data_IF_611683698246
#
_entry.id   IF_611683698246
#
_cell.length_a   1.000
_cell.length_b   1.000
_cell.length_c   1.000
_cell.angle_alpha   90.00
_cell.angle_beta   90.00
_cell.angle_gamma   90.00
#
_symmetry.space_group_name_H-M   'P 1'
#
loop_
_entity.id
_entity.type
_entity.pdbx_description
1 polymer ?
#
# COMPACT_ATOMS: atom_id res chain seq x y z
N UNK A 1 -9.29 -42.84 11.27
CA UNK A 1 -8.36 -41.97 10.86
C UNK A 1 -9.13 -40.16 10.51
N UNK A 2 -8.81 -39.32 11.30
CA UNK A 2 -9.06 -37.87 10.75
C UNK A 2 -8.19 -37.61 9.60
N UNK A 3 -8.61 -37.40 8.70
CA UNK A 3 -8.11 -37.07 7.36
C UNK A 3 -8.49 -35.51 7.12
N UNK A 4 -7.19 -34.68 6.99
CA UNK A 4 -7.08 -33.69 6.78
C UNK A 4 -7.52 -32.66 5.76
N UNK A 5 -8.49 -32.18 5.56
CA UNK A 5 -9.19 -31.35 4.35
C UNK A 5 -7.94 -30.98 3.11
N UNK A 6 -8.36 -31.11 2.09
CA UNK A 6 -7.31 -30.83 0.90
C UNK A 6 -7.05 -29.17 0.92
N UNK A 7 -7.85 -28.48 1.71
CA UNK A 7 -7.83 -26.89 1.72
C UNK A 7 -7.71 -26.77 2.99
N UNK A 8 -6.75 -27.42 3.94
CA UNK A 8 -6.90 -27.09 5.11
C UNK A 8 -5.36 -25.82 5.17
N UNK A 9 -5.94 -24.91 5.26
CA UNK A 9 -4.73 -23.35 5.46
C UNK A 9 -5.50 -22.26 4.73
N UNK A 10 -4.27 -21.45 4.91
CA UNK A 10 -4.94 -20.07 4.81
C UNK A 10 -4.84 -19.87 3.15
N UNK A 11 -5.83 -19.28 2.54
CA UNK A 11 -6.10 -18.97 0.93
C UNK A 11 -5.77 -17.68 1.14
N UNK A 12 -5.44 -16.87 0.19
CA UNK A 12 -5.22 -15.80 -0.18
C UNK A 12 -6.50 -15.17 -1.07
N UNK A 13 -7.22 -14.15 -0.17
CA UNK A 13 -8.69 -14.40 -1.12
C UNK A 13 -8.25 -13.26 -1.89
N UNK A 14 -6.66 -12.67 -2.18
CA UNK A 14 -6.31 -11.61 -3.45
C UNK A 14 -5.05 -11.86 -3.79
N UNK A 15 -4.24 -12.40 -4.88
CA UNK A 15 -3.05 -11.96 -5.17
C UNK A 15 -2.54 -10.73 -5.74
N UNK A 16 -1.82 -10.60 -5.66
CA UNK A 16 -2.03 -8.74 -6.42
C UNK A 16 -0.09 -8.49 -7.12
N UNK A 17 -0.06 -8.85 -8.18
CA UNK A 17 1.43 -8.79 -8.91
C UNK A 17 2.04 -6.83 -9.59
N UNK A 18 2.85 -7.00 -10.05
CA UNK A 18 3.09 -5.49 -10.30
C UNK A 18 2.73 -5.55 -11.64
N UNK A 19 2.67 -6.37 -12.26
CA UNK A 19 2.14 -6.78 -13.99
C UNK A 19 1.21 -7.41 -13.90
N UNK A 20 0.31 -7.64 -15.31
CA UNK A 20 -0.54 -8.49 -15.54
C UNK A 20 -1.48 -8.39 -16.17
N UNK A 21 -2.25 -9.39 -16.91
CA UNK A 21 -3.14 -9.15 -17.94
C UNK A 21 -4.62 -8.86 -17.17
N UNK A 22 -4.62 -9.26 -15.83
CA UNK A 22 -5.97 -10.02 -15.13
C UNK A 22 -5.65 -8.80 -14.31
N UNK A 23 -7.07 -8.25 -13.57
CA UNK A 23 -7.49 -7.47 -12.38
C UNK A 23 -6.57 -7.94 -11.18
N UNK A 24 -6.42 -8.80 -11.05
CA UNK A 24 -5.80 -8.91 -9.84
C UNK A 24 -4.14 -9.09 -9.91
N UNK A 25 -3.60 -9.11 -11.31
CA UNK A 25 -2.55 -8.60 -11.15
C UNK A 25 -2.17 -7.08 -11.95
N UNK A 26 -3.09 -6.17 -12.24
CA UNK A 26 -2.82 -4.93 -13.23
C UNK A 26 -3.41 -3.61 -11.87
N UNK A 27 -2.77 -3.01 -11.21
CA UNK A 27 -2.92 -2.26 -10.76
C UNK A 27 -4.45 -0.85 -11.31
N UNK A 28 -3.64 -0.68 -12.70
CA UNK A 28 -5.16 0.23 -13.22
C UNK A 28 -6.16 -0.32 -13.83
N UNK A 29 -6.62 -2.03 -14.38
CA UNK A 29 -7.41 -2.74 -14.22
C UNK A 29 -8.18 -2.74 -12.81
N UNK A 30 -7.41 -2.49 -11.23
CA UNK A 30 -8.58 -2.58 -10.20
C UNK A 30 -8.48 -1.44 -9.87
N UNK A 31 -8.04 -0.25 -10.64
CA UNK A 31 -8.77 0.98 -10.17
C UNK A 31 -10.32 1.12 -11.20
N UNK A 32 -9.86 0.70 -12.80
CA UNK A 32 -10.94 0.67 -13.91
C UNK A 32 -12.07 0.17 -13.29
N UNK A 33 -11.87 -1.59 -12.64
CA UNK A 33 -12.91 -1.98 -11.95
C UNK A 33 -13.49 -1.38 -10.68
N UNK A 34 -12.65 -0.63 -9.92
CA UNK A 34 -13.43 0.01 -8.87
C UNK A 34 -14.16 0.93 -9.32
N UNK A 35 -13.64 2.17 -9.98
CA UNK A 35 -14.36 3.11 -10.66
C UNK A 35 -16.35 2.43 -11.55
N UNK A 36 -15.98 1.02 -11.97
CA UNK A 36 -17.49 0.44 -12.64
C UNK A 36 -18.53 0.15 -11.62
N UNK A 37 -17.56 -0.17 -10.95
CA UNK A 37 -18.35 -0.72 -9.08
C UNK A 37 -19.36 0.46 -8.68
N UNK A 38 -18.57 1.77 -8.74
CA UNK A 38 -19.72 3.04 -8.24
C UNK A 38 -19.84 3.11 -6.64
N UNK A 39 -19.18 1.69 -6.44
CA UNK A 39 -19.69 1.51 -4.61
C UNK A 39 -18.43 3.08 -4.14
N UNK A 40 -18.05 3.94 -4.53
CA UNK A 40 -17.01 4.67 -3.28
C UNK A 40 -15.76 4.43 -3.72
N UNK A 41 -15.52 3.06 -3.50
CA UNK A 41 -14.08 2.41 -3.49
C UNK A 41 -12.85 3.08 -4.37
N UNK A 42 -13.32 3.89 -5.74
CA UNK A 42 -12.39 3.88 -6.39
C UNK A 42 -12.11 5.45 -5.98
N UNK A 43 -13.72 6.19 -5.40
CA UNK A 43 -12.82 7.75 -5.06
C UNK A 43 -11.99 7.47 -3.71
N UNK A 44 -12.57 6.60 -2.45
CA UNK A 44 -11.71 6.36 -1.33
C UNK A 44 -9.78 6.22 -1.55
N UNK A 45 -9.92 4.86 -2.73
CA UNK A 45 -8.38 5.04 -3.39
C UNK A 45 -7.88 6.19 -3.66
N UNK A 46 -8.94 7.06 -4.23
CA UNK A 46 -7.76 8.23 -5.21
C UNK A 46 -7.40 9.08 -4.40
N UNK A 47 -8.26 9.53 -3.28
CA UNK A 47 -8.23 10.69 -2.10
C UNK A 47 -6.90 9.81 -1.48
N UNK A 48 -6.64 8.69 -1.20
CA UNK A 48 -5.38 7.96 -0.38
C UNK A 48 -4.49 8.16 -1.13
N UNK A 49 -4.14 7.91 -2.36
CA UNK A 49 -3.03 8.00 -3.31
C UNK A 49 -2.76 9.52 -3.70
N UNK A 50 -3.36 10.46 -3.71
CA UNK A 50 -3.41 11.92 -3.59
C UNK A 50 -3.43 12.58 -2.49
N UNK A 51 -3.56 12.61 -1.30
CA UNK A 51 -3.55 12.80 -0.35
C UNK A 51 -2.21 12.70 0.22
N UNK A 52 -1.55 11.08 -0.05
CA UNK A 52 -0.69 10.46 0.92
C UNK A 52 0.22 10.32 -0.11
N UNK A 53 0.60 9.27 -1.19
CA UNK A 53 1.18 9.55 -1.85
C UNK A 53 1.81 10.59 -2.77
N UNK A 54 0.95 11.41 -3.75
CA UNK A 54 1.23 12.38 -4.36
C UNK A 54 1.13 13.31 -3.67
N UNK A 55 1.45 13.70 -1.89
CA UNK A 55 1.08 15.06 -1.29
C UNK A 55 2.42 15.91 -1.88
N UNK A 56 2.25 17.20 -2.00
CA UNK A 56 3.54 17.88 -2.17
C UNK A 56 4.52 17.56 -3.52
N UNK A 57 4.05 16.32 -4.06
CA UNK A 57 4.44 16.76 -5.62
C UNK A 57 3.35 17.00 -6.85
N UNK A 58 3.43 17.80 -8.03
CA UNK A 58 2.91 17.95 -9.12
C UNK A 58 2.08 16.91 -9.83
N UNK A 59 1.56 15.64 -9.41
CA UNK A 59 0.89 14.44 -9.32
C UNK A 59 -0.65 14.42 -9.05
N UNK A 60 -1.25 14.05 -9.53
CA UNK A 60 -2.87 13.83 -9.28
C UNK A 60 -3.81 12.84 -10.11
N UNK A 61 -3.83 11.84 -9.46
CA UNK A 61 -4.97 10.53 -9.70
C UNK A 61 -5.76 11.58 -9.79
N UNK A 62 -6.39 11.62 -11.26
CA UNK A 62 -7.58 12.39 -11.77
C UNK A 62 -8.79 11.57 -11.60
N UNK A 63 -8.30 10.13 -12.45
CA UNK A 63 -9.77 9.54 -13.03
C UNK A 63 -9.61 8.38 -13.98
N UNK A 64 -10.54 7.49 -14.26
CA UNK A 64 -10.56 6.49 -15.43
C UNK A 64 -10.85 6.98 -16.44
N UNK A 65 -9.96 7.13 -17.74
CA UNK A 65 -10.76 7.19 -19.17
C UNK A 65 -11.53 5.97 -19.39
N UNK A 66 -12.51 6.19 -20.11
CA UNK A 66 -13.04 5.16 -20.61
C UNK A 66 -12.92 4.55 -21.68
N UNK A 67 -12.12 4.84 -22.79
CA UNK A 67 -11.46 4.29 -23.77
C UNK A 67 -10.74 4.35 -24.32
N UNK A 68 -9.19 4.07 -24.48
CA UNK A 68 -9.21 2.83 -23.80
C UNK A 68 -9.25 2.74 -22.48
N UNK A 69 -9.88 2.35 -21.35
CA UNK A 69 -9.91 1.98 -20.16
C UNK A 69 -8.43 2.28 -19.42
N UNK A 70 -8.44 2.89 -18.53
CA UNK A 70 -7.05 3.22 -17.76
C UNK A 70 -7.20 4.44 -16.99
N UNK A 71 -6.46 4.77 -16.42
CA UNK A 71 -6.10 5.64 -15.10
C UNK A 71 -5.48 6.37 -15.60
N UNK A 72 -5.52 7.94 -15.36
CA UNK A 72 -4.93 9.18 -16.02
C UNK A 72 -4.37 9.59 -14.34
N UNK A 73 -3.11 9.68 -14.52
CA UNK A 73 -2.37 10.67 -13.34
C UNK A 73 -1.98 12.01 -14.70
N UNK A 74 -2.36 13.35 -13.53
CA UNK A 74 -2.31 14.58 -13.94
C UNK A 74 -0.61 14.64 -13.55
N UNK A 75 0.35 15.71 -14.27
CA UNK A 75 1.67 15.45 -13.44
C UNK A 75 1.80 17.29 -14.10
N UNK A 76 1.21 18.22 -13.38
CA UNK A 76 1.30 19.97 -13.83
C UNK A 76 -0.12 20.07 -15.12
N UNK A 77 0.55 20.12 -16.09
CA UNK A 77 -0.56 20.37 -17.41
C UNK A 77 -0.45 19.11 -18.51
N UNK A 78 0.17 17.99 -17.73
CA UNK A 78 0.48 16.93 -19.03
C UNK A 78 -0.62 16.12 -17.90
N UNK A 79 -0.84 14.57 -18.84
CA UNK A 79 -1.71 13.86 -18.42
C UNK A 79 -0.77 12.33 -19.24
N UNK A 80 -0.59 11.49 -17.82
CA UNK A 80 0.13 10.31 -18.29
C UNK A 80 -0.53 8.95 -17.64
N UNK A 81 0.10 7.68 -18.11
CA UNK A 81 -0.67 6.52 -17.46
C UNK A 81 -0.17 6.22 -16.22
N UNK A 82 -0.86 5.18 -15.31
CA UNK A 82 0.32 4.61 -14.19
C UNK A 82 1.22 4.14 -14.62
N UNK A 83 1.97 3.57 -15.72
CA UNK A 83 2.91 2.64 -15.93
C UNK A 83 3.75 3.83 -16.41
N UNK A 84 3.60 5.05 -16.41
CA UNK A 84 5.02 6.09 -16.15
C UNK A 84 5.20 6.89 -15.21
N UNK A 85 4.70 6.13 -13.83
CA UNK A 85 4.98 6.37 -12.83
C UNK A 85 6.35 5.89 -12.55
N UNK A 86 7.37 6.48 -11.58
CA UNK A 86 9.04 5.97 -11.50
C UNK A 86 8.53 4.43 -10.26
N UNK A 87 9.31 3.70 -10.42
CA UNK A 87 9.29 2.63 -9.28
C UNK A 87 8.95 2.83 -8.36
N UNK A 88 9.63 3.21 -7.53
CA UNK A 88 9.09 4.39 -6.17
C UNK A 88 7.43 4.56 -5.81
N UNK A 89 7.37 5.46 -7.06
CA UNK A 89 5.76 5.96 -6.40
C UNK A 89 4.92 4.80 -7.14
N UNK A 90 5.28 3.77 -8.15
CA UNK A 90 4.62 2.60 -8.30
C UNK A 90 4.38 1.69 -7.10
N UNK A 91 5.20 1.48 -6.33
CA UNK A 91 5.05 1.11 -5.12
C UNK A 91 4.41 1.23 -3.94
N UNK A 92 4.46 2.45 -3.91
CA UNK A 92 3.53 3.31 -2.70
C UNK A 92 2.42 3.09 -3.83
N UNK A 93 2.09 3.42 -4.59
CA UNK A 93 0.13 3.56 -5.31
C UNK A 93 -0.33 2.22 -5.09
N UNK A 94 0.51 1.02 -5.57
CA UNK A 94 0.46 -0.26 -5.07
C UNK A 94 0.14 -0.35 -3.81
N UNK A 95 0.92 -0.45 -2.95
CA UNK A 95 0.62 -0.74 -1.50
C UNK A 95 -0.30 0.10 -1.20
N UNK A 96 -0.59 1.35 -1.14
CA UNK A 96 -1.72 2.05 -0.32
C UNK A 96 -2.97 1.46 -1.28
N UNK A 97 -2.78 1.66 -2.52
CA UNK A 97 -4.41 1.17 -3.06
C UNK A 97 -5.15 -0.52 -2.40
N UNK A 98 -4.06 -1.68 -2.42
CA UNK A 98 -4.34 -2.59 -1.49
C UNK A 98 -5.00 -2.46 -0.28
N UNK A 99 -3.95 -1.21 0.49
CA UNK A 99 -4.63 -1.24 2.01
C UNK A 99 -5.77 -0.65 1.98
N UNK A 100 -6.31 0.92 1.07
CA UNK A 100 -7.27 1.26 1.10
C UNK A 100 -8.58 0.49 0.54
N UNK A 101 -8.43 -1.09 -0.68
CA UNK A 101 -9.90 -1.07 -1.24
C UNK A 101 -10.09 -3.00 -0.02
N UNK A 102 -8.99 -2.95 0.65
CA UNK A 102 -9.03 -3.75 1.67
C UNK A 102 -9.22 -4.19 3.10
N UNK A 103 -8.90 -2.98 3.52
CA UNK A 103 -8.95 -2.68 5.33
C UNK A 103 -10.61 -2.49 5.59
N UNK A 104 -11.12 -3.10 6.49
CA UNK A 104 -12.07 -3.54 7.16
C UNK A 104 -12.00 -2.93 8.84
N UNK A 105 -12.99 -3.08 9.31
CA UNK A 105 -12.90 -2.54 10.38
C UNK A 105 -11.84 -4.08 11.53
N UNK A 106 -10.92 -3.50 12.49
CA UNK A 106 -10.04 -5.06 13.06
C UNK A 106 -9.68 -5.61 11.68
N UNK A 107 -8.73 -4.50 10.98
CA UNK A 107 -7.80 -5.50 10.01
C UNK A 107 -5.83 -6.05 10.59
N UNK A 108 -5.40 -7.12 10.10
CA UNK A 108 -4.07 -7.04 10.52
C UNK A 108 -3.40 -6.54 9.08
N UNK A 109 -2.39 -5.70 8.82
CA UNK A 109 -1.63 -5.64 7.43
C UNK A 109 -0.26 -6.64 7.83
N UNK A 110 -0.09 -7.53 7.35
CA UNK A 110 1.55 -8.04 7.44
C UNK A 110 2.51 -7.49 6.22
N UNK A 111 3.68 -7.07 6.19
CA UNK A 111 4.42 -6.10 5.65
C UNK A 111 5.75 -6.63 5.86
N UNK A 112 5.84 -8.05 4.64
CA UNK A 112 7.54 -8.18 4.59
C UNK A 112 8.21 -7.74 3.70
N UNK A 113 9.39 -7.56 4.30
CA UNK A 113 10.83 -5.77 3.57
C UNK A 113 10.44 -4.60 3.07
N UNK A 114 9.53 -3.88 4.07
CA UNK A 114 8.64 -2.88 3.64
C UNK A 114 9.23 -1.83 2.67
N UNK A 115 10.34 -1.76 3.11
CA UNK A 115 11.50 -0.49 2.20
C UNK A 115 12.29 -1.43 0.96
N UNK A 116 12.00 -2.66 0.66
CA UNK A 116 12.82 -3.06 -0.81
C UNK A 116 12.43 -2.22 -1.74
N UNK A 117 13.85 -2.12 -2.48
CA UNK A 117 14.13 -1.15 -3.36
C UNK A 117 13.15 0.19 -3.32
N UNK A 118 13.37 0.92 -2.22
CA UNK A 118 12.50 1.93 -2.45
C UNK A 118 13.74 3.08 -1.49
N UNK A 119 14.02 4.21 -2.58
CA UNK A 119 15.24 5.16 -2.20
C UNK A 119 14.50 5.65 -0.53
N UNK A 120 15.82 5.84 0.22
CA UNK A 120 15.14 6.79 1.46
C UNK A 120 14.11 7.73 1.71
N UNK A 121 14.26 8.59 0.73
CA UNK A 121 13.06 9.48 0.51
C UNK A 121 11.62 8.89 0.71
N UNK A 122 11.31 7.59 -0.28
CA UNK A 122 10.36 7.21 -0.27
C UNK A 122 9.79 6.12 1.16
N UNK A 123 10.81 5.86 1.97
CA UNK A 123 10.93 4.85 2.95
C UNK A 123 10.05 5.68 4.21
N UNK A 124 11.17 6.93 4.39
CA UNK A 124 10.41 7.92 5.07
C UNK A 124 8.84 8.19 4.82
N UNK A 125 8.55 8.50 3.47
CA UNK A 125 7.20 9.01 3.12
C UNK A 125 6.27 7.80 3.59
N UNK A 126 7.03 6.26 2.84
CA UNK A 126 5.78 4.66 3.34
C UNK A 126 5.58 5.02 4.78
N UNK A 127 6.76 5.14 5.61
CA UNK A 127 5.93 5.40 7.07
C UNK A 127 5.64 6.22 7.79
N UNK A 128 5.36 7.48 7.35
CA UNK A 128 4.70 8.73 7.26
C UNK A 128 3.47 8.14 6.85
N UNK A 129 2.57 7.47 5.99
CA UNK A 129 1.56 7.43 5.28
C UNK A 129 1.41 5.70 6.25
N UNK A 130 1.97 4.94 6.50
CA UNK A 130 1.75 4.04 7.39
C UNK A 130 1.07 4.70 8.92
N UNK A 131 1.93 5.67 9.66
CA UNK A 131 1.29 6.15 10.88
C UNK A 131 -0.05 6.76 10.80
N UNK A 132 -0.46 7.52 9.63
CA UNK A 132 -1.70 8.04 9.03
C UNK A 132 -2.92 7.52 9.03
N UNK A 133 -2.70 5.75 8.51
CA UNK A 133 -3.82 5.13 8.22
C UNK A 133 -3.61 4.14 9.28
N UNK A 134 -2.58 4.19 10.26
CA UNK A 134 -3.18 3.75 11.97
C UNK A 134 -4.11 4.35 12.31
N UNK A 135 -4.04 6.44 12.26
CA UNK A 135 -4.63 6.91 13.03
C UNK A 135 -5.65 6.75 12.79
N UNK A 136 -5.82 7.10 10.91
CA UNK A 136 -7.71 7.02 10.94
C UNK A 136 -8.08 5.85 10.47
N UNK A 137 -7.77 5.24 11.02
CA UNK A 137 -8.53 3.53 10.73
C UNK A 137 -7.99 3.01 12.60
N UNK A 138 -8.90 3.23 13.60
CA UNK A 138 -8.59 2.45 14.65
C UNK A 138 -9.07 1.03 14.39
N UNK A 139 -8.56 -0.20 15.47
CA UNK A 139 -8.30 -2.05 15.26
C UNK A 139 -7.48 -1.82 14.38
N UNK A 140 -7.10 -1.19 13.12
CA UNK A 140 -5.91 -1.58 11.89
C UNK A 140 -4.54 -1.99 12.79
N UNK A 141 -3.92 -2.76 12.64
CA UNK A 141 -2.46 -3.51 13.15
C UNK A 141 -1.41 -3.71 11.96
N UNK A 142 -0.54 -3.19 11.98
CA UNK A 142 0.72 -3.09 11.13
C UNK A 142 1.83 -3.71 11.74
N UNK A 143 2.07 -4.95 11.02
CA UNK A 143 3.42 -6.05 11.51
C UNK A 143 3.90 -6.05 10.08
N UNK A 144 5.46 -5.13 10.85
CA UNK A 144 5.98 -5.45 9.18
C UNK A 144 7.99 -5.72 9.54
N UNK A 145 8.72 -6.02 8.66
CA UNK A 145 10.10 -6.34 8.65
C UNK A 145 10.96 -5.42 7.64
N UNK A 146 12.16 -4.67 8.39
CA UNK A 146 12.65 -4.02 7.75
C UNK A 146 14.15 -4.06 7.95
N UNK A 147 14.89 -3.98 6.71
CA UNK A 147 16.40 -3.96 7.09
C UNK A 147 17.01 -2.28 7.23
N UNK A 148 16.23 -1.59 7.12
CA UNK A 148 16.46 0.09 7.15
C UNK A 148 16.89 0.29 8.90
N UNK A 149 18.06 0.62 9.26
CA UNK A 149 18.25 1.58 10.31
C UNK A 149 17.72 2.64 10.71
N UNK A 150 16.97 3.76 9.07
CA UNK A 150 16.96 4.57 8.71
C UNK A 150 15.13 4.39 9.54
N UNK A 151 14.50 3.56 8.43
CA UNK A 151 13.18 3.22 9.12
C UNK A 151 12.99 2.89 10.80
N UNK A 152 14.03 1.98 11.34
CA UNK A 152 13.96 1.61 12.54
C UNK A 152 13.95 2.80 13.63
N UNK A 153 15.22 3.69 12.84
CA UNK A 153 15.24 4.93 14.55
C UNK A 153 13.87 6.12 14.09
N UNK A 154 13.66 6.73 12.92
CA UNK A 154 12.02 7.04 12.88
C UNK A 154 10.56 6.26 12.97
N UNK A 155 11.46 4.69 13.60
CA UNK A 155 9.96 4.26 13.90
C UNK A 155 10.48 3.37 16.00
N UNK A 156 11.32 4.72 16.06
CA UNK A 156 11.80 4.02 17.70
C UNK A 156 10.62 3.66 18.26
N UNK A 157 10.11 2.78 19.18
CA UNK A 157 9.35 2.27 19.54
C UNK A 157 9.31 2.64 21.01
N UNK A 158 10.16 2.77 21.51
CA UNK A 158 10.73 3.24 22.94
C UNK A 158 10.09 5.00 22.92
N UNK A 159 10.19 5.32 21.52
CA UNK A 159 9.24 7.39 22.01
C UNK A 159 7.64 7.25 21.55
N UNK A 160 7.44 7.38 22.44
CA UNK A 160 6.19 7.83 22.26
C UNK A 160 5.34 8.43 21.89
N UNK A 161 4.61 8.42 20.34
CA UNK A 161 3.59 8.73 19.54
C UNK A 161 2.39 8.69 19.86
N UNK A 162 1.57 10.10 19.83
CA UNK A 162 -0.05 9.99 19.89
C UNK A 162 -0.75 9.39 19.00
N UNK A 163 -1.73 8.32 19.35
CA UNK A 163 -2.61 8.08 18.63
C UNK A 163 -1.90 6.52 18.26
N UNK A 164 -0.67 6.46 18.47
CA UNK A 164 0.14 5.12 17.70
C UNK A 164 0.42 3.97 19.27
N UNK A 165 -0.04 2.88 18.98
CA UNK A 165 0.78 1.42 19.85
C UNK A 165 1.93 1.32 19.65
N UNK A 166 3.35 1.58 19.68
CA UNK A 166 4.49 0.71 19.26
C UNK A 166 5.05 -0.18 19.87
N UNK A 167 5.17 -1.25 18.87
CA UNK A 167 6.87 -2.07 19.35
C UNK A 167 7.28 -2.90 18.69
N UNK A 168 8.11 -3.69 18.73
CA UNK A 168 9.22 -4.33 18.20
C UNK A 168 10.40 -5.17 18.72
N UNK A 169 11.26 -5.76 17.77
CA UNK A 169 12.46 -6.85 18.69
C UNK A 169 12.94 -6.47 17.32
N UNK A 170 14.39 -6.50 17.76
CA UNK A 170 15.33 -6.92 16.77
C UNK A 170 15.79 -8.03 15.97
N UNK A 171 15.43 -8.77 15.53
CA UNK A 171 16.16 -10.30 14.93
C UNK A 171 17.88 -10.27 15.08
N UNK A 172 18.60 -10.25 16.05
CA UNK A 172 19.84 -10.48 15.03
C UNK A 172 19.63 -12.26 15.09
N UNK A 173 19.81 -12.31 13.86
CA UNK A 173 20.71 -13.58 13.50
C UNK A 173 22.11 -13.85 14.20
N UNK A 174 22.29 -14.61 15.57
CA UNK A 174 23.82 -15.45 15.82
C UNK A 174 23.66 -16.01 14.17
N UNK A 175 24.73 -15.33 13.33
CA UNK A 175 25.57 -16.27 12.47
C UNK A 175 26.65 -17.27 13.17
N UNK A 176 26.76 -18.16 13.78
CA UNK A 176 26.96 -19.28 13.82
C UNK A 176 27.28 -20.07 12.23
#
# INVERSE_FOLDING_TARGET
SIIQPDNWGYKPVHIFAQEGEHWTKSLDNLLVWLSWLGDGRFERARDIVNQRVFRGTQKFLKGIRKSPPQAIVLNGKETHSLDKLSSGEKSLVQLFLRIGTHITRNSILLIDEMDVHLHPKWQHRLLNILKGLLKDHPGLTVIATTHSREILRAFAYEIKEEGLRKGGYIIEKDLD
#
